data_IF_244734033501
#
_entry.id   IF_244734033501
#
_cell.length_a   1.000
_cell.length_b   1.000
_cell.length_c   1.000
_cell.angle_alpha   90.00
_cell.angle_beta   90.00
_cell.angle_gamma   90.00
#
_symmetry.space_group_name_H-M   'P 1'
#
loop_
_entity.id
_entity.type
_entity.pdbx_description
1 polymer ?
#
# COMPACT_ATOMS: atom_id res chain seq x y z
N UNK A 1 12.72 8.02 -13.20
CA UNK A 1 12.68 6.21 -12.89
C UNK A 1 13.93 5.56 -12.97
N UNK A 2 14.80 5.76 -11.32
CA UNK A 2 16.36 5.32 -11.79
C UNK A 2 16.54 4.08 -11.56
N UNK A 3 15.48 2.99 -11.05
CA UNK A 3 16.51 1.64 -10.92
C UNK A 3 15.25 0.32 -11.94
N UNK A 4 14.76 0.71 -12.92
CA UNK A 4 13.71 -0.28 -13.88
C UNK A 4 13.12 -1.34 -13.57
N UNK A 5 12.89 -1.05 -11.48
CA UNK A 5 11.89 -1.85 -10.85
C UNK A 5 10.81 -3.04 -11.85
N UNK A 6 10.40 -4.25 -12.09
CA UNK A 6 9.21 -5.06 -12.09
C UNK A 6 8.06 -4.75 -11.20
N UNK A 7 8.33 -4.45 -10.10
CA UNK A 7 7.06 -4.68 -8.99
C UNK A 7 7.51 -3.14 -7.84
N UNK A 8 6.52 -3.02 -7.49
CA UNK A 8 6.77 -1.68 -6.89
C UNK A 8 5.26 -2.05 -5.44
N UNK A 9 4.28 -1.00 -5.24
CA UNK A 9 3.39 -1.93 -4.06
C UNK A 9 3.37 0.01 -3.11
N UNK A 10 2.38 -1.01 -2.19
CA UNK A 10 1.84 0.14 -1.14
C UNK A 10 1.90 -0.81 0.36
N UNK A 11 2.16 0.00 1.09
CA UNK A 11 2.34 -0.72 2.66
C UNK A 11 1.47 0.12 3.35
N UNK A 12 0.28 -0.01 4.52
CA UNK A 12 -0.41 0.23 5.96
C UNK A 12 0.45 0.12 6.56
N UNK A 13 1.32 0.86 7.44
CA UNK A 13 1.38 0.86 8.76
C UNK A 13 1.01 1.65 9.57
N UNK A 14 1.58 1.73 11.05
CA UNK A 14 0.96 2.71 12.24
C UNK A 14 1.80 3.71 12.12
N UNK A 15 1.63 4.82 12.35
CA UNK A 15 2.56 6.17 12.57
C UNK A 15 3.00 6.33 13.32
N UNK A 16 3.82 6.79 13.19
CA UNK A 16 5.10 7.15 14.70
C UNK A 16 6.02 8.94 14.57
N UNK A 17 6.56 9.31 15.34
CA UNK A 17 7.07 9.91 15.02
C UNK A 17 8.03 10.27 13.91
N UNK A 18 8.66 9.13 13.70
CA UNK A 18 9.48 8.58 12.54
C UNK A 18 8.89 8.53 11.51
N UNK A 19 9.56 9.30 10.51
CA UNK A 19 8.56 9.02 9.12
C UNK A 19 8.72 7.24 8.35
N UNK A 20 7.72 6.60 8.34
CA UNK A 20 7.08 5.20 7.58
C UNK A 20 8.32 4.42 8.10
N UNK A 21 8.11 4.42 9.85
CA UNK A 21 9.03 3.60 10.37
C UNK A 21 8.54 2.78 11.51
N UNK A 22 6.83 3.24 11.30
CA UNK A 22 5.99 2.57 12.38
C UNK A 22 5.66 0.50 11.81
N UNK A 23 4.94 -0.36 12.63
CA UNK A 23 4.72 -1.48 12.54
C UNK A 23 4.14 -1.69 11.14
N UNK A 24 4.04 -2.72 10.28
CA UNK A 24 3.82 -2.57 9.07
C UNK A 24 2.28 -3.61 9.05
N UNK A 25 1.06 -3.21 8.85
CA UNK A 25 0.04 -3.76 8.97
C UNK A 25 -0.46 -4.30 7.81
N UNK A 26 -0.29 -4.06 7.02
CA UNK A 26 -0.68 -4.97 5.39
C UNK A 26 -0.05 -4.28 4.41
N UNK A 27 0.64 -5.03 3.12
CA UNK A 27 1.28 -4.69 2.17
C UNK A 27 0.86 -5.29 0.58
N UNK A 28 0.66 -4.69 0.05
CA UNK A 28 0.52 -4.88 -1.42
C UNK A 28 1.51 -4.61 -2.83
N UNK A 29 1.79 -6.09 -3.26
CA UNK A 29 2.42 -5.81 -4.78
C UNK A 29 1.87 -5.00 -5.90
N UNK A 30 2.54 -4.19 -6.61
CA UNK A 30 1.65 -3.60 -7.82
C UNK A 30 2.81 -3.95 -9.05
N UNK A 31 2.29 -4.80 -10.13
CA UNK A 31 3.50 -4.88 -11.20
C UNK A 31 3.92 -3.77 -12.25
N UNK A 32 4.68 -3.99 -12.42
CA UNK A 32 5.31 -2.38 -13.39
C UNK A 32 4.95 -2.85 -14.82
N UNK A 33 3.84 -2.54 -15.39
CA UNK A 33 3.46 -3.23 -17.33
C UNK A 33 4.60 -2.43 -18.29
N UNK A 34 4.40 -3.24 -19.28
CA UNK A 34 4.85 -2.75 -20.39
C UNK A 34 4.10 -1.77 -20.69
N UNK A 35 4.82 -0.69 -20.98
CA UNK A 35 4.06 0.60 -21.32
C UNK A 35 3.35 1.70 -20.53
N UNK A 36 4.05 1.72 -19.21
CA UNK A 36 3.58 2.42 -18.34
C UNK A 36 4.29 3.58 -18.36
N UNK A 37 4.18 4.61 -18.23
CA UNK A 37 4.15 6.00 -17.49
C UNK A 37 4.12 6.15 -16.27
N UNK A 38 5.07 7.03 -15.74
CA UNK A 38 5.01 7.90 -14.08
C UNK A 38 3.25 8.00 -13.82
N UNK A 39 1.96 8.18 -14.33
CA UNK A 39 0.95 8.86 -13.92
C UNK A 39 0.30 7.44 -14.17
N UNK A 40 0.69 6.66 -15.45
CA UNK A 40 -0.61 5.54 -15.11
C UNK A 40 -0.23 4.07 -14.05
N UNK A 41 1.27 4.04 -14.28
CA UNK A 41 1.54 3.03 -12.35
C UNK A 41 0.88 4.15 -11.64
N UNK A 42 1.27 5.27 -11.37
CA UNK A 42 0.63 6.11 -10.04
C UNK A 42 -0.57 5.83 -10.03
N UNK A 43 -1.89 5.86 -10.90
CA UNK A 43 -3.27 5.43 -11.05
C UNK A 43 -3.36 4.31 -10.39
N UNK A 44 -2.58 3.27 -10.53
CA UNK A 44 -2.76 1.88 -10.04
C UNK A 44 -2.92 1.93 -8.77
N UNK A 45 -1.16 2.15 -8.33
CA UNK A 45 -1.00 1.99 -7.30
C UNK A 45 -1.79 2.85 -6.25
N UNK A 46 -2.92 4.09 -6.72
CA UNK A 46 -3.33 4.42 -5.70
C UNK A 46 -4.67 3.86 -5.89
N UNK A 47 -5.43 3.12 -6.57
CA UNK A 47 -6.08 2.17 -6.46
C UNK A 47 -6.22 0.65 -5.58
N UNK A 48 -5.08 0.35 -5.92
CA UNK A 48 -4.74 -0.75 -4.99
C UNK A 48 -4.11 -0.20 -3.21
N UNK A 49 -3.74 0.92 -3.15
CA UNK A 49 -3.59 1.32 -1.63
C UNK A 49 -5.29 1.74 -1.12
N UNK A 50 -6.11 2.71 -1.73
CA UNK A 50 -6.99 2.95 -1.13
C UNK A 50 -8.13 1.85 -0.48
N UNK A 51 -8.10 0.45 -1.60
CA UNK A 51 -8.24 -0.47 -0.84
C UNK A 51 -7.78 -1.19 -0.15
N UNK A 52 -6.12 -1.45 0.06
CA UNK A 52 -6.13 -1.77 0.52
C UNK A 52 -5.89 -1.01 2.05
N UNK A 53 -6.02 0.08 2.43
CA UNK A 53 -6.42 1.06 3.40
C UNK A 53 -7.66 0.69 4.35
N UNK A 54 -8.67 0.76 3.37
CA UNK A 54 -10.20 0.48 3.62
C UNK A 54 -10.47 -0.76 4.57
N UNK A 55 -9.75 -1.92 3.76
CA UNK A 55 -9.89 -3.48 4.41
C UNK A 55 -8.88 -3.66 5.49
N UNK A 56 -7.91 -2.83 5.65
CA UNK A 56 -6.75 -3.06 6.86
C UNK A 56 -7.65 -2.38 8.41
N UNK A 57 -8.59 -1.06 8.06
CA UNK A 57 -8.98 -0.63 9.09
C UNK A 57 -10.44 -1.66 9.34
N UNK A 58 -11.19 -2.17 8.56
CA UNK A 58 -12.24 -3.18 8.34
C UNK A 58 -11.56 -4.33 9.62
N UNK A 59 -10.19 -4.81 8.92
CA UNK A 59 -10.32 -6.15 10.00
C UNK A 59 -9.44 -5.77 11.17
N UNK A 60 -8.95 -4.11 11.29
CA UNK A 60 -8.93 -3.57 12.80
C UNK A 60 -10.16 -3.53 13.68
N UNK A 61 -11.26 -2.99 13.32
CA UNK A 61 -12.21 -2.85 13.83
C UNK A 61 -12.97 -4.42 14.46
N UNK A 62 -12.62 -5.39 13.45
CA UNK A 62 -13.79 -6.23 13.63
C UNK A 62 -12.80 -7.28 14.51
N UNK A 63 -11.18 -6.80 15.04
CA UNK A 63 -10.75 -8.00 15.80
C UNK A 63 -10.86 -7.10 16.88
N UNK A 64 -10.91 -5.60 17.31
CA UNK A 64 -11.57 -5.25 18.54
C UNK A 64 -12.94 -5.47 19.08
N UNK A 65 -13.99 -6.05 18.12
CA UNK A 65 -15.26 -6.09 18.85
C UNK A 65 -15.19 -7.67 18.88
N UNK A 66 -14.40 -8.27 18.94
CA UNK A 66 -14.31 -9.95 19.50
C UNK A 66 -13.44 -9.99 20.40
N UNK A 67 -13.06 -9.29 21.35
CA UNK A 67 -12.62 -8.85 22.65
C UNK A 67 -13.19 -8.45 23.71
#
# INVERSE_FOLDING_TARGET
MAYGAKVTGCTVHVATEQVDAGPILAQEAVDVLPGDDQSTLHERIKAVERRLYVDTIRTILQRERVS
#
